data_IF_484486154452
#
_entry.id   IF_484486154452
#
_cell.length_a   1.000
_cell.length_b   1.000
_cell.length_c   1.000
_cell.angle_alpha   90.00
_cell.angle_beta   90.00
_cell.angle_gamma   90.00
#
_symmetry.space_group_name_H-M   'P 1'
#
loop_
_entity.id
_entity.type
_entity.pdbx_description
1 polymer ?
#
# COMPACT_ATOMS: atom_id res chain seq x y z
N UNK A 1 32.03 26.81 -41.49
CA UNK A 1 32.00 26.41 -39.94
C UNK A 1 30.48 26.86 -39.46
N UNK A 2 29.74 25.64 -38.75
CA UNK A 2 28.28 25.92 -38.41
C UNK A 2 26.94 26.90 -38.58
N UNK A 3 26.39 26.78 -38.84
CA UNK A 3 24.92 25.99 -38.05
C UNK A 3 23.72 25.30 -38.04
N UNK A 4 23.62 24.25 -37.95
CA UNK A 4 22.69 23.11 -37.35
C UNK A 4 21.29 23.79 -37.15
N UNK A 5 20.24 23.22 -37.82
CA UNK A 5 18.79 23.08 -37.02
C UNK A 5 17.93 24.38 -37.22
N UNK A 6 17.48 23.98 -38.08
CA UNK A 6 16.11 25.04 -38.65
C UNK A 6 15.21 23.46 -38.23
N UNK A 7 13.89 24.15 -38.35
CA UNK A 7 12.79 23.50 -38.48
C UNK A 7 11.99 22.85 -37.45
N UNK A 8 11.34 23.70 -35.91
CA UNK A 8 9.85 23.48 -35.59
C UNK A 8 9.00 22.82 -36.82
N UNK A 9 8.37 21.73 -36.58
CA UNK A 9 6.99 21.43 -37.60
C UNK A 9 6.04 22.31 -37.28
N UNK A 10 5.15 22.85 -37.76
CA UNK A 10 4.27 23.62 -38.19
C UNK A 10 2.89 23.15 -37.29
N UNK A 11 2.38 23.43 -36.29
CA UNK A 11 1.01 23.59 -36.03
C UNK A 11 -0.33 24.01 -36.81
N UNK A 12 -0.98 23.04 -37.39
CA UNK A 12 -1.96 23.08 -38.18
C UNK A 12 -2.51 22.01 -38.31
N UNK A 13 -3.73 21.45 -38.18
CA UNK A 13 -4.70 20.56 -38.22
C UNK A 13 -4.28 19.12 -37.07
N UNK A 14 -5.29 19.72 -36.05
CA UNK A 14 -6.11 18.23 -35.70
C UNK A 14 -7.69 18.71 -35.10
N UNK A 15 -8.64 17.66 -35.91
CA UNK A 15 -10.33 17.87 -35.76
C UNK A 15 -10.97 17.91 -34.12
N UNK A 16 -11.67 18.34 -33.84
CA UNK A 16 -12.04 17.90 -32.38
C UNK A 16 -12.14 16.47 -32.22
N UNK A 17 -11.94 16.24 -31.16
CA UNK A 17 -12.54 15.16 -30.46
C UNK A 17 -12.74 15.42 -29.41
N UNK A 18 -14.48 15.12 -29.47
CA UNK A 18 -14.92 15.13 -27.98
C UNK A 18 -14.53 14.88 -26.84
N UNK A 19 -14.02 15.32 -25.60
CA UNK A 19 -13.97 15.32 -24.38
C UNK A 19 -15.04 14.13 -23.81
N UNK A 20 -14.87 13.19 -24.09
CA UNK A 20 -16.03 11.97 -23.01
C UNK A 20 -15.29 12.13 -22.31
N UNK A 21 -15.99 12.47 -20.95
CA UNK A 21 -15.77 12.16 -19.80
C UNK A 21 -15.45 10.92 -19.29
N UNK A 22 -14.27 10.52 -18.73
CA UNK A 22 -14.21 9.50 -18.12
C UNK A 22 -14.44 9.56 -16.26
N UNK A 23 -15.51 8.85 -15.95
CA UNK A 23 -15.47 8.51 -14.76
C UNK A 23 -14.89 7.93 -14.01
N UNK A 24 -14.21 8.21 -13.07
CA UNK A 24 -13.46 7.52 -12.14
C UNK A 24 -13.68 5.43 -12.02
N UNK A 25 -12.43 5.58 -12.91
CA UNK A 25 -12.42 3.76 -13.39
C UNK A 25 -11.00 2.84 -12.42
N UNK A 26 -11.07 3.15 -11.22
CA UNK A 26 -10.19 2.98 -10.17
C UNK A 26 -10.18 1.51 -10.00
N UNK A 27 -11.53 1.23 -10.21
CA UNK A 27 -12.66 -0.53 -9.45
C UNK A 27 -11.76 -1.75 -10.42
N UNK A 28 -11.26 -1.84 -11.35
CA UNK A 28 -11.11 -3.08 -12.14
C UNK A 28 -9.57 -3.26 -12.44
N UNK A 29 -9.16 -4.28 -11.76
CA UNK A 29 -8.31 -5.34 -12.51
C UNK A 29 -7.03 -5.57 -11.32
N UNK A 30 -8.05 -6.30 -10.23
CA UNK A 30 -7.14 -7.31 -9.56
C UNK A 30 -7.34 -8.92 -9.77
N UNK A 31 -7.42 -9.34 -11.19
CA UNK A 31 -7.62 -10.49 -11.24
C UNK A 31 -6.54 -11.94 -10.47
N UNK A 32 -6.73 -12.44 -9.71
CA UNK A 32 -6.36 -13.41 -9.07
C UNK A 32 -5.34 -14.01 -9.86
N UNK A 33 -4.47 -13.90 -9.77
CA UNK A 33 -3.44 -15.22 -9.35
C UNK A 33 -3.32 -16.30 -8.25
N UNK A 34 -4.90 -16.74 -8.09
CA UNK A 34 -5.01 -17.69 -7.10
C UNK A 34 -4.47 -18.30 -6.95
N UNK A 35 -3.06 -18.74 -5.95
CA UNK A 35 -2.79 -20.43 -6.33
C UNK A 35 -4.05 -21.26 -6.01
N UNK A 36 -3.98 -22.10 -6.19
CA UNK A 36 -5.32 -22.85 -6.19
C UNK A 36 -5.03 -23.97 -4.31
N UNK A 37 -5.85 -23.31 -3.90
CA UNK A 37 -6.47 -23.62 -2.22
C UNK A 37 -6.93 -22.54 -0.88
N UNK A 38 -8.10 -22.52 -0.92
CA UNK A 38 -8.91 -21.76 -0.14
C UNK A 38 -9.35 -20.45 -0.17
N UNK A 39 -10.42 -20.19 -0.79
CA UNK A 39 -11.25 -19.12 -0.89
C UNK A 39 -11.35 -18.11 0.16
N UNK A 40 -11.23 -18.67 1.13
CA UNK A 40 -11.17 -17.61 2.35
C UNK A 40 -9.94 -16.75 2.98
N UNK A 41 -10.69 -15.60 3.31
CA UNK A 41 -9.58 -14.86 3.86
C UNK A 41 -9.45 -15.29 5.14
N UNK A 42 -8.06 -15.82 5.24
CA UNK A 42 -7.25 -16.39 6.72
C UNK A 42 -8.17 -15.29 7.90
N UNK A 43 -8.61 -16.01 8.85
CA UNK A 43 -9.19 -15.19 10.05
C UNK A 43 -8.29 -14.23 10.32
N UNK A 44 -8.48 -13.27 11.48
CA UNK A 44 -7.95 -12.84 11.80
C UNK A 44 -7.53 -13.63 13.22
N UNK A 45 -6.03 -13.87 14.01
CA UNK A 45 -5.59 -14.15 15.00
C UNK A 45 -5.98 -13.57 16.57
N UNK A 46 -6.02 -13.78 17.12
CA UNK A 46 -6.47 -13.22 18.50
C UNK A 46 -5.91 -12.02 18.65
N UNK A 47 -4.10 -12.44 18.55
CA UNK A 47 -3.10 -11.42 18.72
C UNK A 47 -3.27 -9.98 17.72
N UNK A 48 -3.51 -10.10 16.29
CA UNK A 48 -4.07 -9.24 15.59
C UNK A 48 -5.58 -8.35 16.24
N UNK A 49 -6.69 -9.10 16.79
CA UNK A 49 -7.59 -8.59 17.32
C UNK A 49 -7.26 -7.30 17.99
N UNK A 50 -6.34 -7.99 19.10
CA UNK A 50 -5.60 -6.97 20.25
C UNK A 50 -4.98 -6.11 19.68
N UNK A 51 -4.39 -5.91 18.81
CA UNK A 51 -3.60 -5.29 18.05
C UNK A 51 -4.25 -4.15 17.22
N UNK A 52 -5.73 -4.32 16.92
CA UNK A 52 -6.63 -3.68 15.95
C UNK A 52 -7.24 -2.42 17.62
N UNK A 53 -7.43 -3.17 18.54
CA UNK A 53 -7.63 -2.00 19.97
C UNK A 53 -6.71 -1.56 20.77
N UNK A 54 -5.22 -2.11 19.89
CA UNK A 54 -4.77 -1.31 20.56
C UNK A 54 -4.05 0.27 19.05
N UNK A 55 -4.36 0.18 18.51
CA UNK A 55 -4.24 0.76 16.84
C UNK A 55 -5.93 1.88 17.60
N UNK A 56 -6.79 1.40 17.62
CA UNK A 56 -8.02 2.13 18.04
C UNK A 56 -7.60 3.02 19.12
N UNK A 57 -7.17 2.97 20.17
CA UNK A 57 -6.72 3.76 21.28
C UNK A 57 -5.62 5.13 20.80
N UNK A 58 -4.95 4.22 19.80
CA UNK A 58 -4.15 5.65 19.35
C UNK A 58 -5.11 6.31 17.89
N UNK A 59 -6.46 6.46 17.66
CA UNK A 59 -6.89 6.83 16.72
C UNK A 59 -6.82 6.45 15.51
N UNK A 60 -6.21 4.83 15.23
CA UNK A 60 -5.99 4.79 13.62
C UNK A 60 -6.76 3.69 13.49
N UNK A 61 -7.54 3.09 12.02
CA UNK A 61 -8.20 1.75 11.77
C UNK A 61 -7.08 1.65 10.58
N UNK A 62 -7.16 -0.03 10.74
CA UNK A 62 -6.55 -0.45 9.37
C UNK A 62 -7.81 -1.58 8.94
N UNK A 63 -8.55 -0.55 8.19
CA UNK A 63 -9.85 -1.79 8.04
C UNK A 63 -9.03 -2.30 6.73
N UNK A 64 -9.04 -1.66 5.51
CA UNK A 64 -8.26 -2.46 4.28
C UNK A 64 -7.66 -3.70 4.58
N UNK A 65 -6.36 -3.63 5.30
CA UNK A 65 -5.69 -4.28 5.85
C UNK A 65 -6.49 -5.63 6.66
N UNK A 66 -6.91 -5.63 6.99
CA UNK A 66 -7.99 -5.89 8.23
C UNK A 66 -8.95 -7.32 7.26
N UNK A 67 -9.70 -6.93 6.02
CA UNK A 67 -10.60 -7.53 5.19
C UNK A 67 -9.85 -8.15 4.25
N UNK A 68 -8.80 -7.01 3.28
CA UNK A 68 -8.31 -7.53 2.17
C UNK A 68 -7.32 -8.36 2.66
N UNK A 69 -6.22 -8.24 3.22
CA UNK A 69 -4.75 -8.58 3.60
C UNK A 69 -5.08 -9.49 4.90
N UNK A 70 -5.83 -10.40 5.55
CA UNK A 70 -5.66 -10.69 6.78
C UNK A 70 -4.10 -11.26 7.31
N UNK A 71 -3.68 -12.32 6.41
CA UNK A 71 -2.33 -12.83 6.52
C UNK A 71 -1.01 -11.31 6.49
N UNK A 72 -1.36 -10.24 6.31
CA UNK A 72 -0.30 -8.91 6.23
C UNK A 72 -0.42 -9.03 8.10
N UNK A 73 -1.81 -9.05 8.35
CA UNK A 73 -1.87 -8.19 9.32
C UNK A 73 -1.67 -9.19 10.58
N UNK A 74 -2.03 -10.60 10.35
CA UNK A 74 -1.57 -11.81 11.24
C UNK A 74 0.25 -11.29 10.95
N UNK A 75 0.89 -11.50 10.70
CA UNK A 75 2.23 -11.47 10.21
C UNK A 75 2.54 -10.09 11.30
N UNK A 76 2.11 -9.26 11.07
CA UNK A 76 2.66 -7.53 11.86
C UNK A 76 2.10 -7.66 13.27
N UNK A 77 0.97 -8.10 13.55
CA UNK A 77 0.82 -8.61 14.89
C UNK A 77 1.79 -9.36 15.43
N UNK A 78 2.22 -10.71 15.28
CA UNK A 78 3.24 -11.69 15.93
C UNK A 78 4.41 -10.75 15.83
N UNK A 79 4.81 -9.74 15.35
CA UNK A 79 6.24 -9.03 15.80
C UNK A 79 5.65 -7.53 16.48
N UNK A 80 4.45 -7.02 17.08
CA UNK A 80 4.02 -5.70 17.60
C UNK A 80 4.66 -5.29 18.30
N UNK A 81 5.01 -6.27 19.62
CA UNK A 81 5.65 -5.70 20.53
C UNK A 81 7.38 -5.33 20.40
N UNK A 82 7.81 -5.15 19.20
CA UNK A 82 8.52 -5.01 18.79
C UNK A 82 9.04 -3.57 17.60
N UNK A 83 8.25 -2.34 17.76
CA UNK A 83 8.55 -1.53 16.59
C UNK A 83 8.98 -1.82 16.22
N UNK A 84 10.77 -1.76 15.93
CA UNK A 84 11.57 -2.31 14.81
C UNK A 84 11.11 -3.19 13.82
N UNK A 85 10.72 -4.24 14.56
CA UNK A 85 10.58 -5.17 13.73
C UNK A 85 9.13 -5.00 12.88
N UNK A 86 8.37 -4.16 13.44
CA UNK A 86 6.99 -3.87 12.47
C UNK A 86 7.69 -2.77 11.53
N UNK A 87 8.58 -2.02 12.16
CA UNK A 87 8.76 -0.88 11.05
C UNK A 87 9.85 -1.16 10.06
N UNK A 88 10.91 -2.55 9.91
CA UNK A 88 11.10 -3.55 8.86
C UNK A 88 10.38 -4.57 7.87
N UNK A 89 9.74 -4.66 8.73
CA UNK A 89 8.75 -6.01 7.96
C UNK A 89 7.49 -4.94 7.36
N UNK A 90 7.35 -4.04 7.47
CA UNK A 90 6.30 -3.01 6.81
C UNK A 90 7.71 -2.85 5.63
N UNK A 91 8.67 -2.10 5.71
CA UNK A 91 9.71 -1.65 4.68
C UNK A 91 10.23 -2.87 3.80
N UNK A 92 10.10 -4.28 4.31
CA UNK A 92 9.87 -5.16 3.27
C UNK A 92 8.56 -5.73 2.41
N UNK A 93 7.73 -5.28 2.88
CA UNK A 93 6.23 -5.11 2.45
C UNK A 93 6.53 -4.44 1.26
N UNK A 94 6.74 -3.31 1.00
CA UNK A 94 6.58 -2.01 0.67
C UNK A 94 7.97 -2.37 -0.28
N UNK A 95 9.14 -3.06 -0.21
CA UNK A 95 10.19 -2.68 -1.66
C UNK A 95 9.26 -4.10 -2.01
N UNK A 96 8.79 -3.84 -3.14
CA UNK A 96 8.50 -5.19 -3.74
C UNK A 96 9.74 -5.62 -4.65
N UNK A 97 10.35 -6.52 -3.35
CA UNK A 97 11.42 -7.80 -3.75
C UNK A 97 11.46 -8.81 -4.35
N UNK A 98 9.96 -8.91 -5.15
CA UNK A 98 9.20 -10.61 -5.02
C UNK A 98 8.68 -10.67 -6.68
N UNK A 99 9.09 -9.91 -7.72
CA UNK A 99 9.59 -9.19 -9.43
C UNK A 99 7.85 -10.05 -9.84
N UNK A 100 6.87 -9.54 -9.69
CA UNK A 100 5.45 -9.89 -10.67
C UNK A 100 4.42 -10.19 -10.04
N UNK A 101 4.25 -9.56 -8.83
CA UNK A 101 3.02 -9.08 -7.99
C UNK A 101 2.49 -7.41 -8.50
N UNK A 102 1.53 -7.45 -8.24
CA UNK A 102 0.56 -5.79 -8.47
C UNK A 102 0.54 -5.93 -6.82
N UNK A 103 1.26 -4.82 -6.21
CA UNK A 103 1.89 -4.28 -5.27
C UNK A 103 1.07 -3.87 -4.52
N UNK A 104 0.76 -3.22 -3.43
CA UNK A 104 -0.65 -3.01 -2.30
C UNK A 104 -1.07 -2.05 -3.36
N UNK A 105 -2.86 -1.91 -3.50
CA UNK A 105 -3.73 -0.79 -3.56
C UNK A 105 -3.39 0.10 -3.19
N UNK A 106 -3.76 1.50 -3.56
CA UNK A 106 -3.68 2.40 -2.87
C UNK A 106 -3.81 2.94 -0.88
N UNK A 107 -5.11 2.62 -0.95
CA UNK A 107 -5.53 2.24 0.38
C UNK A 107 -4.84 1.24 1.19
N UNK A 108 -4.72 0.01 0.88
CA UNK A 108 -3.80 -0.69 1.84
C UNK A 108 -2.23 -0.47 1.82
N UNK A 109 -1.47 0.51 1.10
CA UNK A 109 -0.41 1.12 1.25
C UNK A 109 -0.30 2.80 2.17
N UNK A 110 -1.27 3.47 2.16
CA UNK A 110 -1.97 4.48 3.14
C UNK A 110 -1.73 3.83 4.42
N UNK A 111 -2.62 2.45 4.47
CA UNK A 111 -2.56 2.37 5.89
C UNK A 111 -1.16 1.53 6.78
N UNK A 112 -0.32 1.18 5.54
CA UNK A 112 0.94 0.08 6.20
C UNK A 112 2.23 1.66 6.38
N UNK A 113 1.24 2.76 5.68
CA UNK A 113 2.43 3.64 5.51
C UNK A 113 2.41 4.40 6.70
N UNK A 114 0.98 5.19 7.37
CA UNK A 114 0.18 5.10 8.58
C UNK A 114 0.86 4.26 9.61
N UNK A 115 0.87 3.27 9.87
CA UNK A 115 1.25 2.02 10.59
C UNK A 115 2.72 2.53 10.76
N UNK A 116 4.20 2.59 9.50
CA UNK A 116 5.18 2.72 10.10
C UNK A 116 5.48 3.80 10.48
N UNK A 117 4.65 5.02 10.61
CA UNK A 117 4.89 6.21 11.01
C UNK A 117 4.45 6.37 12.54
N UNK A 118 3.52 4.93 12.90
CA UNK A 118 3.38 5.08 13.90
C UNK A 118 4.15 4.71 14.85
N UNK A 119 5.14 3.29 14.13
CA UNK A 119 6.06 2.75 14.49
C UNK A 119 7.26 3.45 15.05
N UNK A 120 7.39 4.40 14.07
CA UNK A 120 8.06 5.79 14.41
C UNK A 120 8.32 6.18 15.78
N UNK A 121 7.08 6.71 15.86
CA UNK A 121 6.85 7.44 17.11
C UNK A 121 6.80 6.27 18.43
N UNK A 122 6.55 5.29 18.28
CA UNK A 122 7.04 4.35 19.92
C UNK A 122 8.48 4.05 19.23
N UNK A 123 9.32 4.30 18.14
CA UNK A 123 10.74 4.09 18.78
C UNK A 123 11.44 5.18 19.72
N UNK A 124 10.70 6.44 19.02
CA UNK A 124 11.37 7.39 19.20
C UNK A 124 10.63 7.53 21.10
N UNK A 125 9.75 7.08 21.00
CA UNK A 125 9.41 7.27 22.44
C UNK A 125 9.90 6.58 23.63
N UNK A 126 10.32 4.82 22.69
CA UNK A 126 10.82 4.13 23.96
C UNK A 126 12.42 4.46 23.88
N UNK A 127 12.76 5.36 23.08
CA UNK A 127 14.41 5.56 23.23
C UNK A 127 14.53 6.96 23.99
N UNK A 128 13.35 7.61 24.86
CA UNK A 128 13.72 8.74 25.62
C UNK A 128 14.06 10.17 24.91
N UNK A 129 14.54 9.98 23.86
CA UNK A 129 14.46 11.53 22.93
C UNK A 129 13.02 12.54 23.05
#
# INVERSE_FOLDING_TARGET
MNHLYDAFPDTRAMPDAPIAGHPGESDRIFSASRRPGGDRPEPLTDRSLEVLGTLRDEAMTVEILADRFPHVLNRLSAVWDSPNAVFELIGELLIDRRGGRRGFPADALYELLALRRLCVRRIVASAGL
#
